data_IF_293080416375
#
_entry.id   IF_293080416375
#
_cell.length_a   1.000
_cell.length_b   1.000
_cell.length_c   1.000
_cell.angle_alpha   90.00
_cell.angle_beta   90.00
_cell.angle_gamma   90.00
#
_symmetry.space_group_name_H-M   'P 1'
#
loop_
_entity.id
_entity.type
_entity.pdbx_description
1 polymer ?
#
# COMPACT_ATOMS: atom_id res chain seq x y z
N UNK A 1 10.98 38.88 -80.26
CA UNK A 1 12.43 37.89 -79.03
C UNK A 1 12.66 38.87 -78.24
N UNK A 2 11.88 39.08 -76.89
CA UNK A 2 12.97 39.74 -75.70
C UNK A 2 12.98 38.53 -74.69
N UNK A 3 13.98 38.76 -74.14
CA UNK A 3 14.90 38.22 -73.36
C UNK A 3 14.24 38.20 -71.96
N UNK A 4 14.27 37.15 -71.05
CA UNK A 4 13.32 36.82 -69.98
C UNK A 4 14.69 37.49 -69.02
N UNK A 5 14.74 38.21 -68.64
CA UNK A 5 16.40 38.66 -67.30
C UNK A 5 15.19 37.92 -66.51
N UNK A 6 15.87 36.76 -65.60
CA UNK A 6 16.12 36.88 -64.14
C UNK A 6 16.80 37.31 -63.95
N UNK A 7 15.79 37.95 -62.20
CA UNK A 7 16.18 38.69 -61.52
C UNK A 7 16.51 38.17 -60.46
N UNK A 8 17.87 38.03 -60.72
CA UNK A 8 18.41 37.58 -58.95
C UNK A 8 17.92 38.03 -57.78
N UNK A 9 17.45 37.27 -57.06
CA UNK A 9 16.96 37.76 -55.63
C UNK A 9 18.29 38.18 -54.61
N UNK A 10 17.71 39.28 -54.36
CA UNK A 10 18.90 40.41 -53.70
C UNK A 10 19.55 39.97 -52.45
N UNK A 11 20.50 40.11 -52.33
CA UNK A 11 21.71 39.63 -51.17
C UNK A 11 21.04 39.80 -50.06
N UNK A 12 20.29 40.44 -49.72
CA UNK A 12 19.70 40.79 -48.55
C UNK A 12 18.44 39.51 -48.22
N UNK A 13 17.87 39.56 -49.42
CA UNK A 13 16.53 38.29 -49.38
C UNK A 13 17.57 36.56 -48.94
N UNK A 14 18.36 36.65 -49.44
CA UNK A 14 18.95 35.20 -49.03
C UNK A 14 20.13 35.30 -48.41
N UNK A 15 20.68 35.88 -47.51
CA UNK A 15 20.92 36.30 -46.05
C UNK A 15 20.07 36.61 -45.02
N UNK A 16 18.48 37.23 -45.14
CA UNK A 16 17.72 36.90 -44.58
C UNK A 16 17.01 35.01 -43.78
N UNK A 17 16.93 34.48 -45.38
CA UNK A 17 16.50 33.09 -45.56
C UNK A 17 18.10 32.16 -44.97
N UNK A 18 18.66 32.66 -44.93
CA UNK A 18 20.10 31.73 -44.21
C UNK A 18 20.08 32.04 -42.74
N UNK A 19 19.61 33.04 -42.65
CA UNK A 19 19.65 33.69 -40.75
C UNK A 19 18.33 33.31 -40.14
N UNK A 20 17.13 32.91 -40.95
CA UNK A 20 16.19 32.33 -40.07
C UNK A 20 15.84 30.60 -39.97
N UNK A 21 17.50 30.26 -41.30
CA UNK A 21 17.52 29.18 -41.19
C UNK A 21 18.15 28.39 -40.40
N UNK A 22 19.52 29.21 -40.23
CA UNK A 22 20.61 28.99 -39.19
C UNK A 22 19.83 29.06 -37.92
N UNK A 23 18.86 29.77 -37.68
CA UNK A 23 17.93 30.30 -36.24
C UNK A 23 16.80 28.68 -35.83
N UNK A 24 16.49 28.57 -37.10
CA UNK A 24 15.42 27.34 -37.26
C UNK A 24 16.50 25.99 -36.75
N UNK A 25 17.93 25.95 -37.33
CA UNK A 25 18.23 24.76 -36.50
C UNK A 25 19.11 24.78 -35.22
N UNK A 26 19.04 26.32 -34.62
CA UNK A 26 19.62 26.17 -33.27
C UNK A 26 18.48 25.97 -32.64
N UNK A 27 17.28 25.99 -32.97
CA UNK A 27 16.50 25.65 -31.57
C UNK A 27 17.04 23.73 -31.04
N UNK A 28 17.16 23.76 -29.70
CA UNK A 28 17.34 22.10 -29.30
C UNK A 28 15.83 22.04 -29.35
N UNK A 29 16.50 20.32 -29.79
CA UNK A 29 15.06 19.58 -30.12
C UNK A 29 14.81 19.30 -28.57
N UNK A 30 13.76 20.03 -27.70
CA UNK A 30 13.64 19.33 -26.42
C UNK A 30 12.32 18.48 -27.21
N UNK A 31 13.21 17.01 -27.16
CA UNK A 31 12.42 15.65 -27.49
C UNK A 31 11.66 16.29 -25.55
N UNK A 32 10.14 15.63 -26.17
CA UNK A 32 9.22 15.40 -25.26
C UNK A 32 9.71 14.68 -23.88
N UNK A 33 10.11 14.66 -22.58
CA UNK A 33 10.16 14.24 -21.81
C UNK A 33 9.07 13.04 -21.72
N UNK A 34 9.03 11.81 -22.15
CA UNK A 34 7.64 11.01 -21.55
C UNK A 34 7.39 11.44 -20.61
N UNK A 35 6.38 12.05 -19.94
CA UNK A 35 5.30 12.02 -19.03
C UNK A 35 5.28 11.06 -18.16
N UNK A 36 6.10 9.86 -17.74
CA UNK A 36 5.97 8.43 -17.36
C UNK A 36 4.66 9.19 -16.46
N UNK A 37 3.45 8.75 -16.85
CA UNK A 37 2.52 8.83 -15.18
C UNK A 37 2.98 8.11 -14.31
N UNK A 38 3.39 8.74 -13.55
CA UNK A 38 4.11 7.87 -11.96
C UNK A 38 2.66 7.30 -11.70
N UNK A 39 3.07 6.06 -11.68
CA UNK A 39 1.77 4.91 -11.19
C UNK A 39 2.29 4.63 -9.55
N UNK A 40 0.92 4.75 -8.94
CA UNK A 40 1.26 4.66 -7.77
C UNK A 40 1.83 3.61 -7.49
N UNK A 41 3.01 3.44 -5.89
CA UNK A 41 3.57 2.28 -5.76
C UNK A 41 2.32 1.21 -5.35
N UNK A 42 3.00 0.01 -5.20
CA UNK A 42 2.45 -1.20 -4.99
C UNK A 42 3.43 -2.29 -4.41
N UNK A 43 2.59 -3.27 -3.60
CA UNK A 43 3.12 -4.49 -3.39
C UNK A 43 2.32 -5.58 -2.92
N UNK A 44 2.50 -6.78 -2.86
CA UNK A 44 2.42 -8.19 -2.93
C UNK A 44 2.09 -8.59 -1.53
N UNK A 45 0.75 -9.04 -1.37
CA UNK A 45 0.68 -9.61 0.03
C UNK A 45 0.08 -11.39 -0.03
N UNK A 46 0.24 -12.31 0.27
CA UNK A 46 0.13 -13.48 0.36
C UNK A 46 -0.12 -13.92 1.55
N UNK A 47 -1.78 -14.47 1.62
CA UNK A 47 -2.01 -14.78 3.19
C UNK A 47 -2.33 -16.65 3.19
N UNK A 48 -1.76 -17.37 3.81
CA UNK A 48 -2.37 -19.04 3.35
C UNK A 48 -2.95 -19.56 4.92
N UNK A 49 -4.41 -19.90 4.88
CA UNK A 49 -4.86 -20.65 6.08
C UNK A 49 -4.67 -21.90 6.15
N UNK A 50 -5.05 -22.35 6.92
CA UNK A 50 -4.52 -23.67 7.47
C UNK A 50 -5.44 -25.45 6.63
N UNK A 51 -6.26 -24.18 6.49
CA UNK A 51 -7.18 -25.22 5.52
C UNK A 51 -6.34 -25.68 4.10
N UNK A 52 -5.10 -24.65 3.70
CA UNK A 52 -4.87 -24.60 2.56
C UNK A 52 -4.69 -23.40 1.42
N UNK A 53 -6.03 -22.79 1.48
CA UNK A 53 -6.33 -21.64 0.72
C UNK A 53 -5.37 -20.45 0.90
N UNK A 54 -5.40 -20.15 -0.27
CA UNK A 54 -3.95 -19.14 -0.81
C UNK A 54 -5.02 -17.72 -1.17
N UNK A 55 -4.83 -16.48 -0.17
CA UNK A 55 -5.53 -15.25 -0.71
C UNK A 55 -4.21 -14.60 -1.20
N UNK A 56 -4.62 -14.18 -2.51
CA UNK A 56 -3.41 -13.30 -2.62
C UNK A 56 -3.72 -11.65 -3.27
N UNK A 57 -3.10 -10.55 -3.01
CA UNK A 57 -3.79 -9.36 -3.14
C UNK A 57 -2.52 -7.90 -3.40
N UNK A 58 -2.80 -7.26 -4.66
CA UNK A 58 -2.08 -6.67 -4.95
C UNK A 58 -2.46 -5.09 -4.20
N UNK A 59 -1.70 -3.99 -3.44
CA UNK A 59 -1.83 -3.11 -2.81
C UNK A 59 -1.56 -1.89 -3.42
N UNK A 60 -2.44 -1.38 -3.86
CA UNK A 60 -1.44 0.34 -4.31
C UNK A 60 -1.39 1.10 -3.26
N UNK A 61 -0.79 1.93 -3.27
CA UNK A 61 -0.41 3.26 -2.09
C UNK A 61 0.41 4.49 -3.08
N UNK A 62 0.29 5.52 -2.18
CA UNK A 62 1.21 6.87 -2.73
C UNK A 62 2.13 7.28 -2.03
N UNK A 63 1.92 7.08 -0.48
CA UNK A 63 3.11 7.14 0.50
C UNK A 63 4.96 6.30 -0.44
N UNK A 64 5.97 6.71 -0.08
CA UNK A 64 7.32 6.35 -0.52
C UNK A 64 6.76 4.83 0.22
N UNK A 65 6.72 4.57 1.30
CA UNK A 65 6.73 3.29 2.33
C UNK A 65 5.71 3.40 2.85
N UNK A 66 5.02 2.20 3.52
CA UNK A 66 3.41 1.74 4.20
C UNK A 66 4.88 0.62 5.04
N UNK A 67 3.87 0.72 6.35
CA UNK A 67 4.26 -0.81 7.41
C UNK A 67 3.54 -1.59 6.44
N UNK A 68 4.08 -3.56 7.22
CA UNK A 68 3.31 -4.75 6.96
C UNK A 68 1.89 -4.42 7.07
N UNK A 69 2.36 -3.96 8.72
CA UNK A 69 0.67 -3.78 9.27
C UNK A 69 0.00 -2.97 8.27
N UNK A 70 0.15 -2.05 7.80
CA UNK A 70 -0.57 -1.14 6.73
C UNK A 70 -0.86 -1.30 5.63
N UNK A 71 -0.24 -2.63 5.10
CA UNK A 71 0.07 -3.36 3.81
C UNK A 71 -1.73 -4.30 3.79
N UNK A 72 -1.27 -5.01 5.15
CA UNK A 72 -2.23 -6.11 5.71
C UNK A 72 -3.51 -5.69 6.04
N UNK A 73 -3.57 -4.39 6.64
CA UNK A 73 -5.18 -3.44 6.69
C UNK A 73 -5.42 -3.09 5.35
N UNK A 74 -4.73 -2.91 4.60
CA UNK A 74 -5.50 -2.20 3.32
C UNK A 74 -5.69 -3.57 2.41
N UNK A 75 -5.30 -4.54 2.44
CA UNK A 75 -6.03 -5.65 1.91
C UNK A 75 -7.35 -6.07 2.00
N UNK A 76 -7.97 -5.44 3.10
CA UNK A 76 -9.27 -5.81 3.74
C UNK A 76 -9.66 -7.05 4.32
N UNK A 77 -8.69 -7.63 4.72
CA UNK A 77 -8.73 -8.86 5.87
C UNK A 77 -9.02 -8.61 7.38
N UNK A 78 -10.07 -9.53 7.03
CA UNK A 78 -10.63 -9.20 9.10
C UNK A 78 -9.71 -9.47 10.04
N UNK A 79 -9.02 -8.69 10.83
CA UNK A 79 -7.77 -8.62 11.30
C UNK A 79 -8.19 -8.51 13.02
N UNK A 80 -7.84 -9.66 13.52
CA UNK A 80 -7.47 -9.60 15.21
C UNK A 80 -6.30 -8.97 15.44
N UNK A 81 -5.15 -7.96 15.90
CA UNK A 81 -4.43 -7.59 16.69
C UNK A 81 -4.28 -7.73 18.26
N UNK A 82 -2.82 -7.92 18.38
CA UNK A 82 -2.04 -7.45 19.62
C UNK A 82 -1.24 -6.97 19.44
N UNK A 83 -0.95 -5.50 20.77
CA UNK A 83 0.37 -4.52 20.55
C UNK A 83 1.59 -5.32 21.63
N UNK A 84 2.44 -5.74 21.33
CA UNK A 84 3.53 -6.27 21.79
C UNK A 84 4.86 -5.33 22.20
N UNK A 85 4.57 -3.74 22.61
CA UNK A 85 5.43 -3.05 22.34
C UNK A 85 6.74 -2.69 21.76
N UNK A 86 8.06 -3.11 22.15
CA UNK A 86 9.26 -3.23 21.58
C UNK A 86 9.31 -4.01 19.81
N UNK A 87 8.56 -5.81 20.45
CA UNK A 87 8.01 -6.18 19.07
C UNK A 87 7.25 -6.12 17.90
N UNK A 88 6.60 -4.93 17.93
CA UNK A 88 5.83 -4.73 17.12
C UNK A 88 3.85 -4.97 17.67
N UNK A 89 3.80 -5.02 16.57
CA UNK A 89 1.51 -5.62 16.26
C UNK A 89 1.92 -7.27 15.97
N UNK A 90 1.37 -7.89 16.79
CA UNK A 90 0.88 -9.02 16.49
C UNK A 90 0.32 -9.79 15.74
N UNK A 91 -0.40 -9.92 14.94
CA UNK A 91 -1.66 -10.88 14.21
C UNK A 91 -2.40 -12.20 14.54
N UNK A 92 -3.00 -12.03 15.44
CA UNK A 92 -4.24 -12.88 16.26
C UNK A 92 -4.71 -13.65 15.41
N UNK A 93 -4.94 -13.27 14.75
CA UNK A 93 -5.98 -13.80 13.91
C UNK A 93 -6.44 -13.03 12.37
N UNK A 94 -6.11 -13.89 11.18
CA UNK A 94 -7.00 -13.16 9.35
C UNK A 94 -8.20 -13.69 9.79
N UNK A 95 -9.51 -13.27 8.77
CA UNK A 95 -10.69 -13.58 8.48
C UNK A 95 -11.03 -14.85 9.35
N UNK A 96 -11.36 -14.42 10.54
CA UNK A 96 -11.49 -15.13 11.34
C UNK A 96 -11.27 -16.57 11.98
N UNK A 97 -9.70 -16.69 11.50
CA UNK A 97 -8.95 -17.64 11.66
C UNK A 97 -7.72 -17.76 12.63
N UNK A 98 -7.51 -17.83 14.05
CA UNK A 98 -6.61 -17.91 14.84
C UNK A 98 -7.23 -17.83 16.35
N UNK A 99 -6.81 -16.87 17.29
CA UNK A 99 -6.75 -16.43 18.01
C UNK A 99 -7.17 -15.03 18.86
N UNK A 100 -7.89 -14.98 20.01
CA UNK A 100 -8.48 -13.66 20.50
C UNK A 100 -7.17 -12.88 20.74
N UNK A 101 -7.03 -11.40 20.85
CA UNK A 101 -6.10 -10.69 21.16
C UNK A 101 -5.80 -11.16 22.17
N UNK A 102 -6.47 -11.30 23.20
CA UNK A 102 -5.97 -11.47 24.78
C UNK A 102 -5.43 -12.78 25.33
N UNK A 103 -5.20 -13.71 24.38
CA UNK A 103 -4.40 -15.06 24.03
C UNK A 103 -3.54 -15.14 22.74
N UNK A 104 -2.97 -14.16 21.79
CA UNK A 104 -2.81 -13.84 20.41
C UNK A 104 -1.93 -15.34 20.09
N UNK A 105 -1.16 -16.25 21.16
CA UNK A 105 -0.11 -17.89 20.48
C UNK A 105 -1.08 -18.98 21.15
N UNK A 106 -2.98 -18.67 21.43
CA UNK A 106 -3.38 -20.02 22.13
C UNK A 106 -3.50 -20.92 21.66
N UNK A 107 -2.71 -21.36 20.13
CA UNK A 107 -2.45 -22.61 20.14
C UNK A 107 -1.14 -23.11 19.59
N UNK A 108 0.07 -22.46 20.51
CA UNK A 108 1.05 -22.28 20.10
C UNK A 108 1.93 -23.07 21.28
N UNK A 109 0.95 -23.50 22.39
CA UNK A 109 0.91 -24.05 23.39
C UNK A 109 0.96 -25.62 23.60
N UNK A 110 0.52 -26.05 22.04
CA UNK A 110 0.12 -27.20 21.98
C UNK A 110 0.86 -28.03 21.15
N UNK A 111 1.12 -28.96 20.59
CA UNK A 111 2.14 -29.97 19.52
C UNK A 111 1.13 -30.42 18.56
N UNK A 112 1.23 -29.54 17.28
CA UNK A 112 1.69 -28.71 16.66
C UNK A 112 1.34 -27.77 17.39
N UNK A 113 2.46 -26.40 17.71
CA UNK A 113 2.35 -25.40 17.73
C UNK A 113 2.18 -24.48 16.64
N UNK A 114 0.42 -23.87 16.40
CA UNK A 114 0.05 -23.26 15.76
C UNK A 114 -0.06 -21.80 16.24
N UNK A 115 0.42 -20.91 15.36
CA UNK A 115 -0.04 -19.34 15.11
C UNK A 115 0.28 -19.01 13.14
N UNK A 116 -0.27 -17.28 13.26
CA UNK A 116 0.33 -16.86 12.24
C UNK A 116 1.44 -16.54 11.61
N UNK A 117 2.26 -16.91 11.08
CA UNK A 117 3.77 -16.78 10.65
C UNK A 117 3.57 -15.81 9.48
N UNK A 118 4.27 -14.63 10.25
CA UNK A 118 5.01 -13.91 9.56
C UNK A 118 6.05 -13.68 8.37
N UNK A 119 6.19 -13.74 6.58
CA UNK A 119 7.06 -13.98 6.05
C UNK A 119 7.43 -12.57 4.93
N UNK A 120 8.90 -12.28 4.70
CA UNK A 120 8.71 -11.25 3.82
C UNK A 120 9.05 -12.23 2.60
N UNK A 121 9.36 -12.02 1.01
CA UNK A 121 9.38 -12.44 -0.07
C UNK A 121 11.20 -11.83 -0.18
N UNK A 122 12.11 -12.73 -0.40
CA UNK A 122 13.31 -12.11 -0.83
C UNK A 122 13.39 -11.90 -2.32
N UNK A 123 14.46 -10.60 -3.61
CA UNK A 123 14.29 -11.27 -4.64
C UNK A 123 14.41 -11.95 -5.65
N UNK A 124 14.98 -13.68 -4.60
CA UNK A 124 15.69 -14.89 -5.11
C UNK A 124 14.55 -15.55 -5.06
N UNK A 125 13.38 -14.86 -4.50
CA UNK A 125 11.88 -15.86 -4.46
C UNK A 125 11.70 -16.59 -3.07
N UNK A 126 12.93 -17.03 -2.15
CA UNK A 126 12.84 -17.26 -1.05
C UNK A 126 11.80 -16.52 -0.13
N UNK A 127 11.16 -17.42 0.96
CA UNK A 127 10.42 -16.93 1.73
C UNK A 127 10.89 -16.81 3.28
N UNK A 128 11.33 -15.76 3.71
CA UNK A 128 12.02 -15.37 5.12
C UNK A 128 10.95 -14.87 5.93
N UNK A 129 11.17 -15.80 7.44
CA UNK A 129 10.59 -15.91 8.28
C UNK A 129 11.11 -14.54 9.25
N UNK A 130 10.36 -13.62 9.43
CA UNK A 130 9.94 -12.27 10.44
C UNK A 130 9.82 -12.34 12.03
N UNK A 131 10.92 -11.82 12.27
CA UNK A 131 11.17 -12.16 14.02
C UNK A 131 10.34 -11.32 15.02
N UNK A 132 9.64 -9.89 13.89
CA UNK A 132 9.41 -8.41 14.59
C UNK A 132 7.87 -8.78 13.91
N UNK A 133 7.17 -7.75 14.55
CA UNK A 133 5.82 -7.95 13.83
C UNK A 133 5.67 -6.93 12.61
N UNK A 134 4.60 -6.94 11.83
CA UNK A 134 4.37 -6.39 10.90
C UNK A 134 4.52 -4.44 10.80
N UNK A 135 4.09 -4.18 12.15
CA UNK A 135 4.28 -2.77 12.29
C UNK A 135 5.55 -2.42 12.27
N UNK A 136 6.71 -2.98 12.44
CA UNK A 136 8.07 -2.82 12.57
C UNK A 136 8.49 -2.80 10.60
N UNK A 137 7.86 -3.68 9.79
CA UNK A 137 8.34 -3.74 8.48
C UNK A 137 7.61 -2.03 7.63
N UNK A 138 9.36 -2.19 7.12
CA UNK A 138 8.75 -1.02 5.67
C UNK A 138 8.74 -1.77 4.68
N UNK A 139 7.41 -1.57 4.21
CA UNK A 139 7.17 -2.06 2.97
C UNK A 139 7.10 -0.87 1.67
N UNK A 140 8.03 -0.95 0.62
CA UNK A 140 8.04 -0.28 -0.85
C UNK A 140 7.86 -1.12 -1.56
N UNK A 141 7.26 -0.21 -3.10
CA UNK A 141 7.06 -0.23 -4.43
C UNK A 141 7.57 -1.73 -4.47
N UNK A 142 7.06 -3.15 -5.09
CA UNK A 142 7.92 -3.48 -5.27
C UNK A 142 7.60 -5.03 -4.28
N UNK A 143 7.84 -4.74 -3.16
CA UNK A 143 7.78 -5.58 -2.09
C UNK A 143 7.00 -6.42 -1.55
N UNK A 144 6.87 -7.52 -1.49
CA UNK A 144 6.17 -8.77 -1.47
C UNK A 144 6.17 -9.24 0.27
N UNK A 145 5.22 -9.57 1.43
CA UNK A 145 4.55 -10.10 2.50
C UNK A 145 4.02 -11.42 2.45
N UNK A 146 3.86 -12.50 3.86
CA UNK A 146 3.51 -13.37 3.31
C UNK A 146 2.70 -13.83 4.43
N UNK A 147 1.95 -14.39 4.83
CA UNK A 147 0.91 -14.92 6.32
C UNK A 147 0.90 -16.30 5.93
N UNK A 148 1.02 -16.86 6.84
CA UNK A 148 0.63 -18.71 6.72
C UNK A 148 0.19 -18.72 8.36
N UNK A 149 -1.16 -19.55 8.53
CA UNK A 149 -1.23 -19.91 9.57
C UNK A 149 -0.64 -21.80 9.33
N UNK A 150 0.67 -21.70 10.33
CA UNK A 150 1.41 -23.19 10.34
C UNK A 150 1.71 -23.23 11.62
N UNK A 151 2.52 -24.57 11.83
CA UNK A 151 3.15 -24.98 12.53
C UNK A 151 4.84 -25.34 12.42
N UNK A 152 5.35 -24.31 11.28
CA UNK A 152 6.06 -25.27 10.76
C UNK A 152 6.85 -24.45 9.68
N UNK A 153 6.88 -25.18 8.36
CA UNK A 153 6.99 -24.89 7.23
C UNK A 153 6.08 -23.53 6.71
N UNK A 154 6.42 -22.49 5.91
CA UNK A 154 5.39 -21.76 5.98
C UNK A 154 4.10 -21.99 4.62
N UNK A 155 4.62 -22.80 3.46
CA UNK A 155 3.40 -23.71 2.64
C UNK A 155 3.39 -22.67 1.68
N UNK A 156 3.97 -21.20 1.79
CA UNK A 156 3.71 -20.28 0.93
C UNK A 156 3.68 -20.62 -0.39
N UNK A 157 3.27 -20.35 -1.41
CA UNK A 157 3.67 -20.64 -3.15
C UNK A 157 4.89 -19.75 -3.21
N UNK A 158 5.82 -20.22 -4.59
CA UNK A 158 6.78 -19.90 -5.12
C UNK A 158 5.82 -18.76 -5.72
N UNK A 159 6.27 -17.25 -5.68
CA UNK A 159 5.34 -16.23 -6.54
C UNK A 159 6.38 -15.15 -6.76
N UNK A 160 6.37 -13.95 -7.39
CA UNK A 160 6.69 -13.07 -7.81
C UNK A 160 5.73 -11.74 -7.56
N UNK A 161 6.47 -10.45 -7.64
CA UNK A 161 5.59 -8.65 -7.43
C UNK A 161 4.83 -8.96 -8.32
N UNK A 162 5.46 -9.22 -9.89
CA UNK A 162 5.07 -9.05 -10.93
C UNK A 162 4.03 -9.95 -11.60
N UNK A 163 4.00 -11.25 -11.29
CA UNK A 163 2.88 -12.06 -11.23
C UNK A 163 1.73 -11.63 -10.47
N UNK A 164 1.91 -11.21 -9.18
CA UNK A 164 0.62 -10.79 -8.27
C UNK A 164 0.07 -9.61 -8.84
N UNK A 165 0.83 -9.02 -9.57
CA UNK A 165 0.10 -7.35 -9.75
C UNK A 165 -0.36 -7.67 -11.65
N UNK A 166 0.46 -8.73 -12.16
CA UNK A 166 -0.49 -8.96 -13.59
C UNK A 166 -1.99 -9.61 -13.38
N UNK A 167 -1.66 -10.36 -12.06
CA UNK A 167 -3.35 -11.17 -11.52
C UNK A 167 -4.35 -9.77 -11.21
N UNK A 168 -4.31 -8.76 -11.33
CA UNK A 168 -4.72 -7.20 -10.89
C UNK A 168 -4.55 -6.49 -12.64
N UNK A 169 -3.90 -6.89 -12.96
CA UNK A 169 -4.03 -6.19 -14.35
C UNK A 169 -3.03 -4.75 -14.30
N UNK A 170 -2.12 -5.04 -13.05
CA UNK A 170 -1.20 -3.84 -13.23
C UNK A 170 0.10 -4.75 -14.09
N UNK A 171 0.80 -4.35 -14.86
CA UNK A 171 1.94 -4.42 -15.71
C UNK A 171 2.72 -3.30 -14.57
N UNK A 172 4.22 -3.53 -14.26
CA UNK A 172 4.68 -3.09 -13.85
C UNK A 172 6.47 -2.94 -14.19
N UNK A 173 6.43 -3.92 -14.79
CA UNK A 173 7.83 -3.57 -16.33
C UNK A 173 7.95 -1.98 -17.10
N UNK A 174 6.94 -1.64 -16.88
CA UNK A 174 6.72 -0.20 -17.66
C UNK A 174 7.06 1.31 -16.51
N UNK A 175 7.80 0.67 -15.43
CA UNK A 175 7.88 2.03 -14.64
C UNK A 175 8.94 1.73 -13.85
N UNK A 176 9.69 0.67 -13.68
CA UNK A 176 11.22 0.52 -13.68
C UNK A 176 12.15 1.33 -14.22
N UNK A 177 12.14 3.10 -14.27
CA UNK A 177 13.28 3.66 -14.67
C UNK A 177 14.63 3.23 -13.63
N UNK A 178 15.80 2.90 -14.29
CA UNK A 178 16.95 2.96 -12.80
C UNK A 178 16.78 4.32 -12.24
N UNK A 179 16.79 3.98 -10.81
CA UNK A 179 17.17 4.81 -9.84
C UNK A 179 18.52 5.88 -10.08
N UNK A 180 18.55 6.59 -10.71
CA UNK A 180 19.49 7.34 -10.95
C UNK A 180 20.34 7.34 -9.08
N UNK A 181 21.89 6.20 -9.47
CA UNK A 181 22.54 6.37 -8.62
C UNK A 181 22.76 7.26 -7.58
N UNK A 182 22.69 7.53 -6.29
CA UNK A 182 22.35 8.74 -5.45
C UNK A 182 23.88 9.15 -5.56
N UNK A 183 23.90 10.31 -5.55
CA UNK A 183 25.37 10.91 -5.48
C UNK A 183 25.60 10.73 -4.56
N UNK A 184 27.13 10.21 -5.10
CA UNK A 184 27.98 9.69 -3.47
C UNK A 184 27.95 10.88 -2.39
N UNK A 185 27.65 10.35 -0.74
CA UNK A 185 27.17 11.05 0.37
C UNK A 185 28.44 12.22 0.44
N UNK A 186 27.97 13.55 0.31
CA UNK A 186 28.81 14.28 1.21
C UNK A 186 29.71 14.07 2.18
N UNK A 187 30.63 14.30 2.03
CA UNK A 187 31.89 14.05 3.28
C UNK A 187 31.50 14.83 4.70
N UNK A 188 30.84 14.59 5.39
CA UNK A 188 30.53 14.99 6.83
C UNK A 188 31.07 16.32 7.20
N UNK A 189 30.90 17.58 7.42
CA UNK A 189 31.48 18.15 7.85
C UNK A 189 32.56 18.01 8.78
N UNK A 190 33.67 18.58 9.30
CA UNK A 190 34.59 18.77 10.41
C UNK A 190 33.65 18.72 11.66
N UNK A 191 34.04 17.65 12.69
CA UNK A 191 33.35 17.45 13.92
C UNK A 191 34.07 18.64 14.42
N UNK A 192 33.55 19.59 15.13
CA UNK A 192 33.79 20.83 16.34
C UNK A 192 34.45 19.62 17.35
N UNK A 193 35.72 21.00 17.45
CA UNK A 193 36.57 20.15 18.47
C UNK A 193 36.18 19.66 20.16
N UNK A 194 36.27 19.03 20.63
CA UNK A 194 35.44 18.58 21.96
C UNK A 194 35.60 19.72 23.14
N UNK A 195 34.57 20.28 23.34
CA UNK A 195 34.66 20.99 24.70
C UNK A 195 35.03 20.36 25.60
N UNK A 196 36.04 21.50 26.27
CA UNK A 196 36.67 20.75 27.53
C UNK A 196 35.69 20.58 28.73
N UNK A 197 35.79 19.04 29.25
CA UNK A 197 34.89 18.39 30.56
C UNK A 197 34.60 19.52 31.74
N UNK A 198 33.33 19.51 32.32
CA UNK A 198 33.59 20.47 33.44
C UNK A 198 34.56 19.68 34.08
N UNK A 199 34.87 20.65 35.09
CA UNK A 199 36.10 20.42 36.26
C UNK A 199 35.10 19.47 37.64
N UNK A 200 35.40 18.24 37.89
CA UNK A 200 34.31 17.40 38.62
C UNK A 200 34.06 18.57 40.32
N UNK A 201 33.09 18.51 40.74
CA UNK A 201 33.08 18.91 42.02
C UNK A 201 33.34 18.39 42.98
N UNK A 202 34.21 18.98 43.99
CA UNK A 202 34.63 17.85 45.24
C UNK A 202 33.80 17.06 45.71
N UNK A 203 33.99 15.93 46.08
CA UNK A 203 33.40 14.18 46.71
C UNK A 203 33.23 14.95 48.45
N UNK A 204 31.72 15.15 48.84
CA UNK A 204 31.63 15.17 49.98
C UNK A 204 32.46 13.94 50.54
N UNK A 205 33.05 14.31 52.71
CA UNK A 205 33.50 13.18 52.94
C UNK A 205 32.43 12.10 53.21
N UNK A 206 32.92 11.11 53.57
CA UNK A 206 32.71 9.86 54.11
C UNK A 206 31.41 9.59 55.04
N UNK A 207 30.23 9.27 55.16
CA UNK A 207 29.33 8.93 56.22
C UNK A 207 30.08 7.84 57.08
N UNK A 208 29.57 8.25 58.47
CA UNK A 208 30.39 7.36 59.75
C UNK A 208 29.92 6.07 59.65
N UNK A 209 30.28 4.63 59.75
CA UNK A 209 30.05 3.61 59.77
C UNK A 209 28.52 3.20 60.73
N UNK A 210 27.04 2.42 59.47
CA UNK A 210 26.10 2.09 60.51
C UNK A 210 26.44 0.74 60.64
N UNK A 211 26.76 0.81 62.51
CA UNK A 211 26.28 -0.17 63.31
C UNK A 211 25.64 -1.42 62.53
N UNK A 212 25.50 -2.40 62.33
CA UNK A 212 24.10 -3.48 61.90
C UNK A 212 23.61 -3.12 63.51
N UNK A 213 22.65 -3.08 63.56
CA UNK A 213 21.83 -3.50 64.50
C UNK A 213 21.45 -5.04 64.42
N UNK A 214 21.64 -5.87 65.53
CA UNK A 214 21.08 -7.21 65.79
C UNK A 214 19.98 -7.65 65.19
N UNK A 215 20.00 -8.82 64.18
CA UNK A 215 18.95 -9.53 63.77
C UNK A 215 18.19 -10.22 65.34
N UNK A 216 16.80 -9.51 65.16
CA UNK A 216 16.18 -10.38 65.83
C UNK A 216 15.84 -11.74 65.61
N UNK A 217 16.22 -12.69 66.99
CA UNK A 217 15.44 -14.22 66.94
C UNK A 217 14.41 -14.29 66.39
N UNK A 218 13.56 -14.64 65.11
CA UNK A 218 12.52 -15.82 64.71
C UNK A 218 12.08 -15.76 66.49
N UNK A 219 10.75 -15.15 66.47
CA UNK A 219 9.79 -15.51 66.96
C UNK A 219 9.05 -16.85 66.41
N UNK A 220 8.23 -17.59 67.45
CA UNK A 220 7.41 -19.20 66.79
C UNK A 220 6.30 -18.32 65.98
N UNK A 221 5.75 -19.75 65.51
CA UNK A 221 4.76 -19.74 64.40
C UNK A 221 3.55 -19.11 65.00
N UNK A 222 2.85 -19.31 64.47
CA UNK A 222 1.53 -18.75 65.10
C UNK A 222 0.72 -19.51 64.75
N UNK A 223 0.81 -20.75 65.67
CA UNK A 223 -0.28 -22.18 65.37
C UNK A 223 -1.77 -20.94 64.50
N UNK A 224 -2.12 -21.63 63.39
CA UNK A 224 -3.48 -21.26 63.24
C UNK A 224 -4.47 -22.24 63.17
N UNK A 225 -5.29 -21.34 63.67
CA UNK A 225 -6.54 -22.38 64.16
C UNK A 225 -7.41 -22.72 63.41
N UNK A 226 -7.30 -24.53 62.84
CA UNK A 226 -8.15 -24.89 61.82
C UNK A 226 -9.81 -24.79 61.97
N UNK A 227 -10.03 -23.85 61.42
CA UNK A 227 -11.60 -23.58 61.48
C UNK A 227 -11.96 -24.68 60.71
N UNK A 228 -12.69 -25.64 61.25
CA UNK A 228 -13.49 -26.69 60.99
C UNK A 228 -14.79 -25.90 60.19
N UNK A 229 -14.77 -26.07 58.74
CA UNK A 229 -16.08 -25.80 57.82
C UNK A 229 -16.92 -27.05 58.27
N UNK A 230 -18.34 -26.70 58.47
CA UNK A 230 -19.10 -27.29 58.67
C UNK A 230 -19.47 -28.55 57.11
N UNK A 231 -19.09 -29.99 56.96
CA UNK A 231 -19.55 -30.56 56.29
C UNK A 231 -21.17 -30.26 56.21
N UNK A 232 -21.42 -30.13 54.48
CA UNK A 232 -22.93 -30.09 54.26
C UNK A 232 -23.40 -31.29 54.30
N UNK A 233 -25.04 -30.83 54.62
CA UNK A 233 -25.65 -32.04 54.96
C UNK A 233 -25.22 -33.20 53.59
N UNK A 234 -25.77 -34.45 53.56
CA UNK A 234 -26.10 -35.19 52.39
C UNK A 234 -27.60 -34.68 51.65
N UNK A 235 -27.33 -34.58 50.58
CA UNK A 235 -28.21 -34.10 49.68
C UNK A 235 -29.26 -35.79 49.69
N UNK A 236 -30.32 -35.18 49.78
CA UNK A 236 -31.37 -36.39 50.01
C UNK A 236 -31.38 -37.32 48.93
N UNK A 237 -31.83 -38.69 48.47
CA UNK A 237 -31.87 -39.71 47.98
C UNK A 237 -32.49 -38.83 46.71
N UNK A 238 -32.10 -38.90 45.36
CA UNK A 238 -32.75 -39.01 44.04
C UNK A 238 -34.03 -40.17 44.10
N UNK A 239 -35.10 -39.44 44.14
CA UNK A 239 -36.23 -40.10 43.84
C UNK A 239 -36.17 -40.63 42.35
N UNK A 240 -36.13 -42.45 42.27
CA UNK A 240 -36.34 -42.55 40.53
C UNK A 240 -37.89 -42.50 39.82
N UNK A 241 -37.51 -41.19 38.87
CA UNK A 241 -38.66 -41.38 38.11
C UNK A 241 -38.98 -42.48 37.06
N UNK A 242 -39.94 -42.93 36.58
CA UNK A 242 -40.74 -43.99 35.98
C UNK A 242 -39.91 -44.48 34.71
N UNK A 243 -39.37 -45.66 34.33
CA UNK A 243 -39.45 -46.27 33.27
C UNK A 243 -40.55 -45.96 32.49
N UNK A 244 -40.52 -45.02 31.16
CA UNK A 244 -41.45 -45.35 30.28
C UNK A 244 -41.14 -46.21 29.10
N UNK A 245 -41.79 -48.09 29.58
CA UNK A 245 -42.16 -48.97 28.51
C UNK A 245 -42.61 -48.09 27.03
N UNK A 246 -41.34 -48.94 26.28
CA UNK A 246 -41.12 -49.21 25.15
C UNK A 246 -42.54 -49.41 24.14
N UNK A 247 -42.99 -48.65 23.31
CA UNK A 247 -43.93 -49.58 22.48
C UNK A 247 -43.76 -48.97 20.99
N UNK A 248 -42.95 -50.03 20.02
CA UNK A 248 -42.72 -50.11 18.73
C UNK A 248 -44.29 -49.96 18.20
N UNK A 249 -44.14 -48.67 16.74
CA UNK A 249 -45.14 -49.20 15.58
C UNK A 249 -44.68 -47.73 14.60
N UNK A 250 -44.40 -48.10 13.32
CA UNK A 250 -44.57 -47.53 12.37
C UNK A 250 -43.16 -46.55 11.66
N UNK A 251 -42.83 -47.35 11.08
CA UNK A 251 -41.75 -46.39 9.59
C UNK A 251 -43.05 -45.43 8.82
N UNK A 252 -42.70 -44.13 8.86
CA UNK A 252 -42.49 -44.44 7.20
C UNK A 252 -40.91 -43.42 7.26
N UNK A 253 -40.69 -43.88 5.49
CA UNK A 253 -39.56 -43.40 4.47
C UNK A 253 -40.13 -41.25 4.55
N UNK A 254 -39.57 -40.33 4.91
CA UNK A 254 -38.78 -39.27 3.65
C UNK A 254 -38.89 -39.36 2.55
N UNK A 255 -39.74 -39.53 1.69
CA UNK A 255 -39.40 -39.23 -0.13
C UNK A 255 -38.27 -37.95 -0.49
N UNK A 256 -37.23 -38.76 -1.43
CA UNK A 256 -36.59 -37.27 -1.77
C UNK A 256 -37.68 -36.59 -2.76
N UNK A 257 -37.70 -35.30 -2.43
CA UNK A 257 -38.74 -34.64 -3.30
C UNK A 257 -37.47 -33.60 -4.03
N UNK A 258 -37.46 -34.30 -5.45
CA UNK A 258 -37.24 -33.37 -6.42
C UNK A 258 -38.12 -31.64 -6.69
N UNK A 259 -37.31 -30.95 -6.83
CA UNK A 259 -37.73 -29.60 -7.14
C UNK A 259 -38.19 -29.63 -8.75
N UNK A 260 -39.12 -29.74 -9.24
CA UNK A 260 -39.79 -29.41 -10.68
C UNK A 260 -39.67 -27.98 -10.61
N UNK A 261 -39.60 -27.68 -11.99
CA UNK A 261 -39.20 -26.24 -12.75
C UNK A 261 -40.75 -25.40 -12.27
N UNK A 262 -40.70 -24.56 -12.02
CA UNK A 262 -41.91 -23.80 -12.06
C UNK A 262 -41.45 -22.90 -13.44
N UNK A 263 -42.76 -22.66 -14.14
CA UNK A 263 -42.52 -21.90 -15.38
C UNK A 263 -42.59 -20.45 -15.11
N UNK A 264 -42.33 -19.51 -15.95
CA UNK A 264 -42.34 -18.30 -16.20
C UNK A 264 -43.73 -17.74 -16.61
N UNK A 265 -43.84 -16.51 -15.47
CA UNK A 265 -45.57 -16.05 -15.96
C UNK A 265 -44.85 -14.32 -16.32
N UNK A 266 -44.69 -14.35 -17.44
CA UNK A 266 -44.98 -12.88 -18.40
C UNK A 266 -45.54 -11.53 -17.35
N UNK A 267 -44.82 -10.44 -17.14
CA UNK A 267 -45.37 -9.22 -16.77
C UNK A 267 -44.91 -8.38 -17.80
N UNK A 268 -45.79 -7.48 -17.90
CA UNK A 268 -45.08 -6.93 -19.81
C UNK A 268 -44.47 -5.51 -18.97
N UNK A 269 -43.13 -5.44 -20.21
CA UNK A 269 -42.04 -4.33 -19.78
C UNK A 269 -42.99 -2.84 -20.07
N UNK A 270 -43.25 -2.34 -19.18
CA UNK A 270 -43.39 -1.05 -19.12
C UNK A 270 -41.78 -0.35 -19.15
N UNK A 271 -42.21 0.41 -20.64
CA UNK A 271 -41.36 1.37 -21.54
C UNK A 271 -40.64 2.47 -20.55
N UNK A 272 -39.48 2.01 -19.44
CA UNK A 272 -39.03 3.05 -19.41
C UNK A 272 -37.69 3.59 -19.72
N UNK A 273 -38.23 5.11 -20.24
CA UNK A 273 -37.28 6.39 -21.06
C UNK A 273 -35.99 6.40 -20.45
N UNK A 274 -34.95 6.12 -21.67
CA UNK A 274 -33.70 6.13 -20.99
C UNK A 274 -34.20 8.26 -20.40
N UNK A 275 -33.68 8.47 -19.52
CA UNK A 275 -33.26 9.94 -18.84
C UNK A 275 -31.88 10.16 -19.42
N UNK A 276 -31.87 11.16 -20.00
CA UNK A 276 -30.83 11.16 -20.02
C UNK A 276 -29.80 11.92 -19.01
N UNK A 277 -28.85 11.14 -18.37
CA UNK A 277 -27.96 11.42 -17.70
C UNK A 277 -26.99 11.87 -18.44
N UNK A 278 -26.92 13.32 -17.82
CA UNK A 278 -25.82 14.30 -18.30
C UNK A 278 -24.22 13.74 -18.38
N UNK A 279 -23.75 13.55 -19.31
CA UNK A 279 -22.47 13.59 -19.85
C UNK A 279 -21.64 14.53 -18.78
N UNK A 280 -21.26 14.39 -17.80
CA UNK A 280 -20.54 14.98 -16.49
C UNK A 280 -19.17 15.13 -17.07
N UNK A 281 -19.25 15.93 -18.03
CA UNK A 281 -17.90 16.55 -18.40
C UNK A 281 -17.00 16.96 -17.69
N UNK A 282 -15.88 15.89 -17.61
CA UNK A 282 -14.29 15.32 -16.38
C UNK A 282 -13.70 16.78 -17.85
N UNK A 283 -13.44 17.54 -17.30
CA UNK A 283 -13.07 18.42 -17.92
C UNK A 283 -11.36 18.08 -18.08
N UNK A 284 -10.35 17.46 -18.49
CA UNK A 284 -9.63 17.33 -19.01
C UNK A 284 -9.07 18.58 -19.02
N UNK A 285 -8.14 18.63 -17.68
CA UNK A 285 -6.66 19.99 -17.32
C UNK A 285 -5.97 19.66 -18.54
N UNK A 286 -5.73 19.22 -19.63
CA UNK A 286 -4.94 18.90 -20.77
C UNK A 286 -5.51 19.70 -21.70
N UNK A 287 -6.79 19.43 -21.85
CA UNK A 287 -7.69 20.49 -23.00
C UNK A 287 -7.71 21.82 -22.85
N UNK A 288 -7.57 22.11 -21.95
CA UNK A 288 -7.77 23.61 -21.76
C UNK A 288 -6.09 24.45 -22.05
N UNK A 289 -5.61 24.71 -22.03
CA UNK A 289 -3.87 24.39 -21.66
C UNK A 289 -3.66 24.60 -23.46
N UNK A 290 -4.14 23.62 -24.60
CA UNK A 290 -3.63 23.13 -25.61
C UNK A 290 -4.78 24.62 -26.10
N UNK A 291 -6.16 24.66 -25.59
CA UNK A 291 -7.03 25.72 -26.24
C UNK A 291 -6.81 26.98 -26.18
N UNK A 292 -5.52 27.57 -25.16
CA UNK A 292 -5.01 28.90 -24.84
C UNK A 292 -3.70 28.89 -25.59
N UNK A 293 -2.96 27.42 -26.04
CA UNK A 293 -1.51 28.07 -26.38
C UNK A 293 -2.49 27.89 -27.89
N UNK A 294 -3.26 27.05 -28.72
CA UNK A 294 -3.96 27.52 -29.97
C UNK A 294 -4.16 29.03 -30.33
N UNK A 295 -5.01 29.46 -29.60
CA UNK A 295 -5.49 30.89 -29.42
C UNK A 295 -4.32 31.94 -30.17
N UNK A 296 -3.33 31.80 -28.55
CA UNK A 296 -2.34 32.53 -28.60
C UNK A 296 -1.22 32.44 -29.81
N UNK A 297 -1.00 31.18 -30.42
CA UNK A 297 -0.31 31.08 -31.73
C UNK A 297 -0.78 31.63 -32.89
N UNK A 298 -2.21 31.61 -32.93
CA UNK A 298 -3.14 32.18 -34.07
C UNK A 298 -2.98 33.95 -34.12
N UNK A 299 -2.86 34.19 -33.00
CA UNK A 299 -2.67 35.90 -32.65
C UNK A 299 -1.38 36.30 -32.74
N UNK A 300 -0.22 35.29 -32.99
CA UNK A 300 1.01 35.97 -33.29
C UNK A 300 0.90 35.77 -34.44
N UNK A 301 0.57 34.76 -35.51
CA UNK A 301 0.72 34.62 -36.81
C UNK A 301 -0.01 35.55 -37.24
N UNK A 302 -1.33 36.08 -36.66
CA UNK A 302 -2.10 37.47 -37.08
C UNK A 302 -1.15 38.71 -37.02
N UNK A 303 -0.61 39.09 -36.15
CA UNK A 303 0.41 39.87 -36.21
C UNK A 303 1.63 40.03 -36.61
N UNK A 304 1.60 38.78 -37.01
CA UNK A 304 3.37 38.71 -37.72
C UNK A 304 2.54 39.11 -39.40
N UNK A 305 1.55 37.95 -40.04
CA UNK A 305 0.75 38.71 -41.22
C UNK A 305 0.29 40.35 -41.40
N UNK A 306 0.13 40.67 -40.18
CA UNK A 306 -0.21 42.31 -40.08
C UNK A 306 0.89 43.00 -40.13
N UNK A 307 1.63 42.53 -39.61
CA UNK A 307 2.45 43.09 -39.23
C UNK A 307 3.68 43.43 -40.98
N UNK A 308 3.16 41.78 -41.70
CA UNK A 308 4.21 42.05 -42.73
C UNK A 308 3.45 42.69 -44.05
N UNK A 309 1.77 42.52 -43.80
CA UNK A 309 1.08 43.48 -44.72
C UNK A 309 1.17 44.84 -44.97
N UNK A 310 1.43 45.74 -43.46
CA UNK A 310 1.67 47.28 -43.44
C UNK A 310 2.87 47.66 -43.77
N UNK A 311 4.22 46.60 -43.64
CA UNK A 311 5.44 46.83 -44.49
C UNK A 311 5.27 46.82 -45.68
N UNK A 312 4.15 46.43 -46.81
CA UNK A 312 3.98 46.01 -48.21
C UNK A 312 3.55 47.58 -48.46
N UNK A 313 2.72 47.76 -47.71
CA UNK A 313 1.92 49.18 -48.15
C UNK A 313 2.28 50.76 -48.01
N UNK A 314 3.94 50.61 -48.30
CA UNK A 314 3.93 52.07 -48.77
C UNK A 314 3.57 52.77 -49.65
N UNK A 315 3.11 54.19 -49.99
CA UNK A 315 2.40 54.76 -50.43
C UNK A 315 3.62 54.53 -51.48
N UNK A 316 3.56 54.60 -53.38
CA UNK A 316 4.41 54.61 -54.20
C UNK A 316 4.68 56.38 -53.93
N UNK A 317 5.92 56.67 -53.95
CA UNK A 317 6.02 58.18 -54.30
C UNK A 317 5.71 59.16 -55.65
N UNK A 318 4.73 59.62 -55.37
CA UNK A 318 4.29 60.64 -56.20
C UNK A 318 5.38 61.46 -56.62
N UNK A 319 6.06 61.18 -57.60
CA UNK A 319 7.42 62.07 -58.32
C UNK A 319 6.23 63.57 -58.73
N UNK A 320 6.17 64.31 -58.58
CA UNK A 320 5.63 65.59 -59.46
C UNK A 320 6.71 66.84 -59.29
N UNK A 321 7.11 66.98 -60.91
CA UNK A 321 7.95 68.36 -61.05
C UNK A 321 7.18 69.66 -60.49
#
# INVERSE_FOLDING_TARGET
>A
MRKLFGSRPPMAARALLALALALALALPATAPAQLIAQRPNGAGLVIRHGDGRVLVYYVEFTEPEITGLELLTRSGAGLTLANFGGLGTAVCAIDGEGCPAENCFCQSYTSPAFYWHYYRLEPDGSWVLQQVGPSSRRVRDGDVDGWSWTSGQSGLPSTSIDEIAAQYGVDRSAGAEPTATPPPPTPPPPSPAPTPAPTPAPTPPPSPPVVPAATPLPAASPTVPVVSTPVPPPAPPATPAPTATARAAGSPTPAVARPTPAQATETPILLATPGTVAESSRESPELSNYVVFAAMLSALLGLAGWLAWRRGTGPPGGDHV
#
